data_IF_214925084352
#
_entry.id   IF_214925084352
#
_cell.length_a   1.000
_cell.length_b   1.000
_cell.length_c   1.000
_cell.angle_alpha   90.00
_cell.angle_beta   90.00
_cell.angle_gamma   90.00
#
_symmetry.space_group_name_H-M   'P 1'
#
loop_
_entity.id
_entity.type
_entity.pdbx_description
1 polymer ?
#
# COMPACT_ATOMS: atom_id res chain seq x y z
N UNK A 1 -12.23 -3.50 4.71
CA UNK A 1 -12.76 -2.08 4.47
C UNK A 1 -11.87 -1.81 2.88
N UNK A 2 -12.23 -0.71 2.11
CA UNK A 2 -11.66 0.13 1.57
C UNK A 2 -10.88 1.24 1.42
N UNK A 3 -10.00 0.92 0.71
CA UNK A 3 -8.99 1.99 0.22
C UNK A 3 -9.05 2.92 -0.95
N UNK A 4 -9.65 4.29 -0.50
CA UNK A 4 -9.72 5.52 -1.72
C UNK A 4 -8.57 5.08 -2.55
N UNK A 5 -8.75 5.79 -4.19
CA UNK A 5 -7.92 5.54 -4.96
C UNK A 5 -6.83 6.56 -4.69
N UNK A 6 -5.89 6.39 -4.77
CA UNK A 6 -4.65 7.62 -3.97
C UNK A 6 -3.41 7.26 -5.21
N UNK A 7 -2.42 8.75 -5.36
CA UNK A 7 -1.34 8.25 -5.67
C UNK A 7 -0.07 8.66 -5.17
N UNK A 8 0.98 8.07 -5.21
CA UNK A 8 2.07 8.42 -4.69
C UNK A 8 3.30 8.50 -5.70
N UNK A 9 4.11 9.15 -5.22
CA UNK A 9 5.72 9.81 -6.29
C UNK A 9 6.35 9.01 -5.81
N UNK A 10 7.26 8.14 -6.24
CA UNK A 10 8.32 7.21 -5.57
C UNK A 10 8.78 8.02 -5.49
N UNK A 11 9.89 7.96 -4.47
CA UNK A 11 11.11 9.09 -3.75
C UNK A 11 12.31 8.58 -4.67
N UNK A 12 12.54 7.72 -5.03
CA UNK A 12 13.49 7.79 -5.81
C UNK A 12 14.26 7.82 -7.29
N UNK A 13 12.59 7.55 -7.92
CA UNK A 13 12.49 7.61 -9.88
C UNK A 13 11.93 9.10 -9.82
N UNK A 14 10.97 9.76 -9.10
CA UNK A 14 9.68 10.26 -9.04
C UNK A 14 9.06 9.81 -10.12
N UNK A 15 8.53 8.45 -10.35
CA UNK A 15 7.48 7.97 -10.81
C UNK A 15 6.52 7.89 -10.21
N UNK A 16 5.26 8.37 -10.64
CA UNK A 16 4.02 8.45 -9.94
C UNK A 16 3.09 6.98 -10.34
N UNK A 17 3.28 6.17 -8.84
CA UNK A 17 1.72 5.25 -8.68
C UNK A 17 0.37 5.56 -8.44
N UNK A 18 -0.41 5.34 -8.71
CA UNK A 18 -1.63 4.82 -8.45
C UNK A 18 -2.30 4.18 -7.65
N UNK A 19 -2.38 3.63 -6.81
CA UNK A 19 -3.12 2.44 -5.86
C UNK A 19 -4.35 2.73 -5.70
N UNK A 20 -5.43 1.46 -5.33
CA UNK A 20 -6.45 0.45 -4.90
C UNK A 20 -6.22 -0.33 -3.92
N UNK A 21 -7.27 -0.58 -2.89
CA UNK A 21 -6.81 -1.38 -1.96
C UNK A 21 -7.49 -1.74 -1.01
N UNK A 22 -7.76 -2.87 -0.71
CA UNK A 22 -8.64 -3.19 0.24
C UNK A 22 -8.11 -4.01 1.78
N UNK A 23 -8.15 -3.59 2.99
CA UNK A 23 -7.89 -4.34 4.09
C UNK A 23 -8.59 -4.61 4.91
N UNK A 24 -8.57 -5.32 5.76
CA UNK A 24 -9.39 -6.16 7.23
C UNK A 24 -8.23 -6.13 8.15
N UNK A 25 -9.32 -5.90 9.64
CA UNK A 25 -8.68 -5.34 10.33
C UNK A 25 -8.98 -6.59 11.73
N UNK A 26 -7.81 -7.06 11.84
CA UNK A 26 -7.97 -8.39 12.64
C UNK A 26 -7.51 -8.07 14.19
N UNK A 27 -7.92 -9.15 15.14
CA UNK A 27 -7.36 -8.58 16.89
C UNK A 27 -6.06 -8.59 17.21
N UNK A 28 -4.99 -8.80 16.00
CA UNK A 28 -4.00 -8.54 16.02
C UNK A 28 -2.74 -8.43 15.04
N UNK A 29 -3.38 -8.16 13.88
CA UNK A 29 -2.89 -7.76 12.92
C UNK A 29 -3.97 -7.05 12.25
N UNK A 30 -3.51 -5.76 11.09
CA UNK A 30 -4.33 -5.54 9.63
C UNK A 30 -3.92 -6.19 8.63
N UNK A 31 -4.76 -6.84 7.93
CA UNK A 31 -3.85 -7.29 6.63
C UNK A 31 -4.72 -6.74 5.67
N UNK A 32 -4.05 -6.24 4.41
CA UNK A 32 -4.22 -5.18 3.38
C UNK A 32 -3.41 -5.61 2.08
N UNK A 33 -4.07 -6.12 1.00
CA UNK A 33 -3.71 -5.92 -0.03
C UNK A 33 -4.44 -4.86 -1.37
N UNK A 34 -3.26 -4.41 -2.06
CA UNK A 34 -3.38 -3.63 -2.67
C UNK A 34 -2.84 -2.96 -4.69
N UNK A 35 -3.86 -3.20 -5.24
CA UNK A 35 -3.26 -2.52 -6.61
C UNK A 35 -2.41 -1.48 -7.34
N UNK A 36 -1.20 -1.78 -7.49
CA UNK A 36 -0.63 -0.96 -7.83
C UNK A 36 -0.46 -0.55 -8.96
N UNK A 37 -0.75 0.12 -10.05
CA UNK A 37 -0.39 0.84 -11.28
C UNK A 37 0.25 1.91 -11.34
N UNK A 38 1.49 1.86 -12.72
CA UNK A 38 2.31 3.07 -13.36
C UNK A 38 1.66 2.92 -14.42
N UNK A 39 1.03 3.81 -14.96
CA UNK A 39 0.46 4.14 -15.95
C UNK A 39 -0.41 3.27 -16.58
N UNK A 40 -0.08 2.28 -18.17
CA UNK A 40 -0.94 1.52 -18.45
C UNK A 40 -0.23 0.53 -18.45
N UNK A 41 0.93 0.66 -18.46
CA UNK A 41 2.01 -0.60 -18.89
C UNK A 41 2.31 -1.35 -17.37
N UNK A 42 2.56 -0.84 -16.61
CA UNK A 42 2.56 -1.67 -15.30
C UNK A 42 1.76 -1.46 -13.94
N UNK A 43 1.10 -2.57 -13.40
CA UNK A 43 -0.17 -3.11 -13.04
C UNK A 43 0.75 -4.02 -12.11
N UNK A 44 0.79 -4.06 -10.60
CA UNK A 44 1.35 -4.89 -9.44
C UNK A 44 0.47 -5.07 -8.42
N UNK A 45 -0.04 -6.50 -7.80
CA UNK A 45 -0.71 -6.76 -6.49
C UNK A 45 0.36 -6.88 -5.54
N UNK A 46 0.01 -5.87 -4.32
CA UNK A 46 1.24 -5.73 -3.36
C UNK A 46 0.17 -6.02 -2.26
N UNK A 47 0.49 -7.07 -1.20
CA UNK A 47 0.41 -7.50 0.04
C UNK A 47 1.14 -7.13 1.37
N UNK A 48 -0.08 -6.96 2.20
CA UNK A 48 1.45 -7.26 3.82
C UNK A 48 -0.24 -7.00 4.75
N UNK A 49 0.64 -7.03 6.40
CA UNK A 49 0.30 -6.86 7.34
C UNK A 49 0.52 -5.73 8.48
N UNK A 50 -0.25 -5.19 8.65
CA UNK A 50 0.47 -4.07 9.89
C UNK A 50 -0.25 -4.79 11.42
N UNK A 51 0.94 -5.50 12.37
CA UNK A 51 0.74 -5.62 13.71
C UNK A 51 -0.26 -4.97 14.32
N UNK A 52 -1.29 -4.81 14.94
CA UNK A 52 -2.31 -4.24 16.27
C UNK A 52 -1.37 -4.26 17.12
N UNK A 53 -0.57 -3.50 17.49
CA UNK A 53 -0.04 -3.49 19.12
C UNK A 53 -0.97 -2.84 20.44
N UNK A 54 -1.91 -1.99 19.57
CA UNK A 54 -2.38 -1.15 20.41
C UNK A 54 -4.12 -0.90 19.92
N UNK A 55 -5.34 -0.67 20.97
CA UNK A 55 -6.22 -0.72 20.42
C UNK A 55 -6.57 0.81 19.25
N UNK A 56 -5.72 1.69 19.50
CA UNK A 56 -5.47 2.73 18.76
C UNK A 56 -5.20 2.48 17.28
N UNK A 57 -4.08 1.30 16.72
CA UNK A 57 -3.97 1.01 15.61
C UNK A 57 -5.52 0.50 14.60
N UNK A 58 -6.27 0.30 15.49
CA UNK A 58 -7.71 0.04 14.86
C UNK A 58 -8.31 1.29 13.94
N UNK A 59 -8.18 2.73 15.17
CA UNK A 59 -8.94 3.32 14.59
C UNK A 59 -8.27 4.34 13.17
N UNK A 60 -6.89 4.13 13.01
CA UNK A 60 -5.57 4.85 12.45
C UNK A 60 -5.34 3.50 11.42
N UNK A 61 -6.22 2.47 11.32
CA UNK A 61 -5.59 1.16 10.60
C UNK A 61 -5.69 1.24 9.19
N UNK A 62 -6.30 2.91 8.65
CA UNK A 62 -6.49 2.98 6.89
C UNK A 62 -5.22 3.76 6.82
N UNK A 63 -4.46 4.78 7.71
CA UNK A 63 -3.52 5.34 7.56
C UNK A 63 -2.60 4.77 7.92
N UNK A 64 -2.45 3.74 8.94
CA UNK A 64 -1.27 2.68 8.87
C UNK A 64 -1.34 1.83 7.61
N UNK A 65 -2.12 1.58 6.95
CA UNK A 65 -2.16 0.78 5.38
C UNK A 65 -1.59 1.39 4.21
N UNK A 66 -2.14 2.98 4.46
CA UNK A 66 -1.39 4.12 3.60
C UNK A 66 -0.42 4.10 3.46
N UNK A 67 0.32 4.11 4.47
CA UNK A 67 1.76 4.27 4.97
C UNK A 67 2.13 2.90 4.53
N UNK A 68 1.91 1.57 4.85
CA UNK A 68 2.75 0.56 4.04
C UNK A 68 2.74 0.34 3.22
N UNK A 69 1.67 0.13 2.52
CA UNK A 69 1.73 0.68 1.07
C UNK A 69 2.67 1.50 0.02
N UNK A 70 2.45 2.70 0.46
CA UNK A 70 3.49 4.00 0.33
C UNK A 70 5.23 3.41 0.52
N UNK A 71 5.51 2.74 1.72
CA UNK A 71 6.36 2.29 2.24
C UNK A 71 6.81 1.07 1.05
N UNK A 72 6.15 -0.02 0.73
CA UNK A 72 6.10 -0.96 -0.19
C UNK A 72 6.46 -0.34 -1.59
N UNK A 73 5.60 0.62 -1.80
CA UNK A 73 6.21 1.74 -3.63
C UNK A 73 7.16 2.01 -3.77
N UNK A 74 7.91 2.42 -2.66
CA UNK A 74 9.24 2.92 -2.31
C UNK A 74 10.50 1.78 -2.30
N UNK A 75 9.77 1.09 -2.11
CA UNK A 75 11.17 -0.08 -2.03
C UNK A 75 10.87 -1.20 -3.76
N UNK A 76 9.67 -0.88 -4.96
CA UNK A 76 9.88 -0.76 -5.74
C UNK A 76 10.74 -0.25 -6.45
N UNK A 77 11.68 -1.27 -6.92
CA UNK A 77 13.04 -0.97 -7.72
C UNK A 77 12.63 -0.56 -9.34
N UNK A 78 12.89 0.41 -9.70
CA UNK A 78 12.90 1.49 -10.50
C UNK A 78 13.41 0.50 -11.76
N UNK A 79 12.66 -0.44 -12.30
CA UNK A 79 13.57 -1.44 -13.67
C UNK A 79 13.56 -2.61 -13.48
N UNK A 80 12.66 -2.80 -12.62
CA UNK A 80 12.23 -4.44 -12.87
C UNK A 80 11.52 -4.40 -13.84
N UNK A 81 11.36 -4.37 -15.23
CA UNK A 81 10.86 -4.39 -16.26
C UNK A 81 11.60 -5.67 -16.59
N UNK A 82 10.86 -7.23 -16.96
CA UNK A 82 11.86 -8.33 -17.47
C UNK A 82 11.91 -8.11 -18.48
#
# INVERSE_FOLDING_TARGET
MRLDERSHEHAASGQVYTYDGEYSVGPSEITWRATVARGADFQRELTGSVPVTSPGVAVIAEEAVHDAIVKQIDMLEPGAAA
#
